data_IF_759945970433
#
_entry.id   IF_759945970433
#
_cell.length_a   1.000
_cell.length_b   1.000
_cell.length_c   1.000
_cell.angle_alpha   90.00
_cell.angle_beta   90.00
_cell.angle_gamma   90.00
#
_symmetry.space_group_name_H-M   'P 1'
#
loop_
_entity.id
_entity.type
_entity.pdbx_description
1 polymer ?
#
# COMPACT_ATOMS: atom_id res chain seq x y z
N UNK A 1 5.59 8.28 -35.71
CA UNK A 1 5.13 8.94 -34.56
C UNK A 1 5.97 10.47 -34.46
N UNK A 2 4.80 11.39 -33.93
CA UNK A 2 5.06 12.60 -34.71
C UNK A 2 5.41 12.66 -32.77
N UNK A 3 6.65 13.18 -31.89
CA UNK A 3 6.70 13.07 -30.77
C UNK A 3 6.28 14.18 -30.03
N UNK A 4 5.02 13.85 -29.66
CA UNK A 4 4.56 15.14 -28.80
C UNK A 4 5.05 16.15 -28.35
N UNK A 5 4.81 17.38 -28.35
CA UNK A 5 5.43 18.32 -28.55
C UNK A 5 5.51 18.84 -27.20
N UNK A 6 4.27 18.42 -26.23
CA UNK A 6 4.43 18.36 -24.38
C UNK A 6 4.75 17.45 -23.82
N UNK A 7 5.95 16.55 -24.18
CA UNK A 7 6.60 15.25 -23.64
C UNK A 7 7.64 15.51 -22.86
N UNK A 8 8.34 17.40 -23.41
CA UNK A 8 9.31 17.79 -22.94
C UNK A 8 8.92 18.96 -21.87
N UNK A 9 7.72 19.42 -22.15
CA UNK A 9 7.47 20.53 -20.99
C UNK A 9 7.07 20.79 -19.46
N UNK A 10 8.19 21.32 -18.94
CA UNK A 10 8.62 21.59 -17.70
C UNK A 10 6.92 21.41 -16.55
N UNK A 11 6.35 22.22 -17.52
CA UNK A 11 5.21 22.62 -16.45
C UNK A 11 4.23 21.70 -16.56
N UNK A 12 3.75 20.63 -17.78
CA UNK A 12 3.25 19.56 -17.76
C UNK A 12 3.90 18.37 -16.86
N UNK A 13 5.39 18.04 -16.93
CA UNK A 13 5.95 17.22 -15.65
C UNK A 13 5.86 17.64 -14.57
N UNK A 14 5.86 18.85 -14.21
CA UNK A 14 5.64 19.32 -12.67
C UNK A 14 3.79 18.67 -12.03
N UNK A 15 2.87 19.08 -13.51
CA UNK A 15 1.56 18.45 -12.59
C UNK A 15 1.50 16.98 -12.74
N UNK A 16 2.07 16.50 -13.44
CA UNK A 16 2.36 15.19 -13.43
C UNK A 16 2.78 14.39 -12.08
N UNK A 17 4.38 14.97 -11.62
CA UNK A 17 4.85 14.59 -10.41
C UNK A 17 3.54 15.01 -9.30
N UNK A 18 3.17 15.93 -8.91
CA UNK A 18 2.36 16.58 -8.15
C UNK A 18 0.71 15.68 -8.09
N UNK A 19 0.29 14.93 -9.18
CA UNK A 19 -1.06 13.99 -9.21
C UNK A 19 -0.42 12.75 -8.76
N UNK A 20 1.43 12.16 -8.90
CA UNK A 20 1.47 11.18 -8.23
C UNK A 20 1.81 10.99 -6.76
N UNK A 21 2.22 12.33 -6.53
CA UNK A 21 2.13 12.58 -4.90
C UNK A 21 1.18 12.68 -4.23
N UNK A 22 0.08 13.20 -4.72
CA UNK A 22 -1.60 13.69 -4.30
C UNK A 22 -2.46 11.90 -3.47
N UNK A 23 -2.02 12.19 -2.44
CA UNK A 23 -2.89 11.20 -1.99
C UNK A 23 -4.53 11.66 -1.64
N UNK A 24 -5.38 10.10 -1.90
CA UNK A 24 -6.82 10.83 -1.68
C UNK A 24 -7.40 9.63 -0.44
N UNK A 25 -7.34 10.51 0.39
CA UNK A 25 -8.01 9.65 1.80
C UNK A 25 -9.14 8.81 1.52
N UNK A 26 -9.28 7.83 1.67
CA UNK A 26 -10.70 6.38 2.08
C UNK A 26 -10.49 6.24 3.18
N UNK A 27 -11.99 5.49 3.79
CA UNK A 27 -12.49 5.46 5.05
C UNK A 27 -11.63 4.19 5.60
N UNK A 28 -10.69 3.61 4.73
CA UNK A 28 -9.64 2.52 5.33
C UNK A 28 -8.48 3.14 5.72
N UNK A 29 -8.05 4.19 5.00
CA UNK A 29 -6.91 4.84 5.43
C UNK A 29 -7.08 5.92 6.44
N UNK A 30 -8.24 6.45 6.59
CA UNK A 30 -8.99 7.34 8.19
C UNK A 30 -8.68 6.23 9.31
N UNK A 31 -9.31 5.02 9.25
CA UNK A 31 -8.92 3.36 10.35
C UNK A 31 -7.98 3.78 10.35
N UNK A 32 -7.13 3.59 9.64
CA UNK A 32 -5.83 3.93 10.03
C UNK A 32 -4.62 4.59 10.49
N UNK A 33 -4.80 6.14 10.08
CA UNK A 33 -4.80 6.89 10.53
C UNK A 33 -5.12 7.31 12.02
N UNK A 34 -6.17 7.35 12.46
CA UNK A 34 -7.06 7.37 13.81
C UNK A 34 -6.32 6.24 14.27
N UNK A 35 -6.32 4.72 14.36
CA UNK A 35 -5.58 3.73 14.97
C UNK A 35 -4.14 3.99 15.46
N UNK A 36 -3.30 4.77 14.14
CA UNK A 36 -2.21 4.80 13.99
C UNK A 36 -2.02 6.26 15.38
N UNK A 37 -2.72 6.99 15.45
CA UNK A 37 -2.47 7.90 16.38
C UNK A 37 -2.75 7.89 17.70
N UNK A 38 -3.90 7.12 17.84
CA UNK A 38 -4.21 6.61 18.85
C UNK A 38 -3.14 6.18 19.75
N UNK A 39 -2.36 4.76 18.65
CA UNK A 39 -1.21 4.17 19.95
C UNK A 39 -0.36 5.24 20.04
N UNK A 40 0.16 5.96 18.84
CA UNK A 40 1.68 6.92 18.62
C UNK A 40 1.12 7.81 20.77
N UNK A 41 0.01 8.54 20.70
CA UNK A 41 -0.03 9.22 21.44
C UNK A 41 0.22 8.34 23.07
N UNK A 42 -0.70 7.39 23.39
CA UNK A 42 -0.57 6.49 24.21
C UNK A 42 0.88 6.04 24.24
N UNK A 43 1.84 5.71 23.64
CA UNK A 43 3.25 5.26 23.75
C UNK A 43 3.79 6.03 24.23
N UNK A 44 3.27 7.54 23.44
CA UNK A 44 4.10 8.56 24.37
C UNK A 44 3.95 9.07 26.07
N UNK A 45 2.46 8.71 26.22
CA UNK A 45 2.06 9.00 27.49
C UNK A 45 3.01 7.94 27.94
N UNK A 46 2.82 6.52 28.04
CA UNK A 46 3.67 5.97 28.69
C UNK A 46 5.24 5.69 28.63
N UNK A 47 5.81 6.23 28.26
CA UNK A 47 7.18 6.61 28.06
C UNK A 47 7.60 7.70 29.14
N UNK A 48 6.28 8.79 29.04
CA UNK A 48 6.58 10.10 29.63
C UNK A 48 6.59 9.46 31.19
N UNK A 49 5.77 8.62 31.34
CA UNK A 49 4.86 8.06 32.88
C UNK A 49 5.73 7.02 33.25
N UNK A 50 6.72 6.71 32.17
CA UNK A 50 7.87 5.39 33.00
C UNK A 50 6.77 4.04 32.96
N UNK A 51 6.04 4.21 32.35
CA UNK A 51 4.95 3.00 32.37
C UNK A 51 5.64 2.03 31.28
N UNK A 52 5.79 0.78 31.40
CA UNK A 52 6.04 -0.48 30.41
C UNK A 52 4.48 -0.97 30.24
N UNK A 53 3.79 -0.24 29.36
CA UNK A 53 2.57 -0.77 28.97
C UNK A 53 2.83 -2.04 28.11
N UNK A 54 1.45 -2.63 27.72
CA UNK A 54 1.47 -3.99 26.69
C UNK A 54 1.46 -2.60 25.18
N UNK A 55 2.42 -3.26 24.70
CA UNK A 55 2.58 -2.27 23.32
C UNK A 55 1.51 -2.86 22.32
N UNK A 56 0.85 -2.23 21.32
CA UNK A 56 -0.10 -2.77 20.27
C UNK A 56 0.82 -2.68 19.10
N UNK A 57 -0.32 -3.48 17.91
CA UNK A 57 0.17 -2.75 16.91
C UNK A 57 -0.57 -2.88 15.63
N UNK A 58 -1.18 -2.70 14.60
CA UNK A 58 -1.96 -2.40 13.29
C UNK A 58 -1.48 -3.95 12.63
N UNK A 59 -2.63 -4.50 12.23
CA UNK A 59 -2.25 -5.42 11.15
C UNK A 59 -3.44 -4.72 9.91
N UNK A 60 -3.11 -4.26 8.90
CA UNK A 60 -3.28 -3.28 7.32
C UNK A 60 -3.32 -4.15 6.48
N UNK A 61 -4.68 -4.98 5.82
CA UNK A 61 -5.00 -6.16 5.02
C UNK A 61 -5.27 -5.42 3.96
N UNK A 62 -5.66 -5.80 2.79
CA UNK A 62 -5.81 -5.62 1.70
C UNK A 62 -5.49 -6.13 0.25
N UNK A 63 -6.14 -6.59 -0.68
CA UNK A 63 -5.72 -6.98 -1.92
C UNK A 63 -4.55 -6.22 -2.71
N UNK A 64 -4.11 -7.34 -3.61
CA UNK A 64 -3.23 -6.48 -4.61
C UNK A 64 -3.64 -4.62 -5.24
N UNK A 65 -3.09 -4.48 -5.09
CA UNK A 65 -3.81 -2.89 -5.85
C UNK A 65 -4.53 -2.21 -4.64
N UNK A 66 -4.63 -2.72 -3.76
CA UNK A 66 -5.85 -1.89 -2.71
C UNK A 66 -4.88 -0.12 -2.28
N UNK A 67 -4.05 -0.20 -2.42
CA UNK A 67 -3.43 1.08 -1.81
C UNK A 67 -2.56 0.74 -0.91
N UNK A 68 -2.15 -0.27 -0.22
CA UNK A 68 -1.64 -0.51 1.04
C UNK A 68 -0.28 0.31 1.12
N UNK A 69 0.52 -0.05 0.53
CA UNK A 69 1.80 0.83 0.42
C UNK A 69 1.80 2.85 0.78
N UNK A 70 1.16 2.94 -0.43
CA UNK A 70 0.59 4.37 -0.15
C UNK A 70 -0.17 5.07 1.00
N UNK A 71 -0.94 4.28 1.35
CA UNK A 71 -1.38 4.04 2.98
C UNK A 71 -0.63 4.21 3.79
N UNK A 72 0.74 3.33 4.08
CA UNK A 72 1.58 3.48 4.82
C UNK A 72 2.49 5.11 4.91
N UNK A 73 2.66 5.24 3.50
CA UNK A 73 3.90 6.29 2.89
C UNK A 73 2.80 7.64 3.24
N UNK A 74 1.30 7.59 3.04
CA UNK A 74 0.95 8.69 3.77
C UNK A 74 0.92 8.76 5.43
N UNK A 75 0.68 7.47 5.60
CA UNK A 75 0.52 7.66 7.41
C UNK A 75 1.55 8.30 7.79
N UNK A 76 2.85 7.88 7.41
CA UNK A 76 4.65 8.26 7.84
C UNK A 76 4.85 9.87 7.51
N UNK A 77 4.07 10.28 6.60
CA UNK A 77 4.14 11.57 6.08
C UNK A 77 3.21 12.55 6.47
N UNK A 78 2.08 12.44 7.43
CA UNK A 78 1.45 13.34 8.18
C UNK A 78 1.63 13.05 9.08
N UNK A 79 2.14 11.73 10.15
CA UNK A 79 2.97 11.80 11.05
C UNK A 79 4.76 12.46 11.26
N UNK A 80 4.86 12.80 10.08
CA UNK A 80 6.43 13.24 10.47
C UNK A 80 6.73 14.07 11.38
N UNK A 81 5.90 15.19 11.72
CA UNK A 81 6.11 15.87 12.53
C UNK A 81 5.79 15.59 13.95
N UNK A 82 5.03 14.30 14.16
CA UNK A 82 4.73 13.85 15.62
C UNK A 82 6.21 12.84 16.02
N UNK A 83 6.67 12.08 14.86
CA UNK A 83 7.78 11.10 14.84
C UNK A 83 8.72 11.76 14.83
N UNK A 84 9.89 11.44 15.49
CA UNK A 84 11.30 11.99 15.50
C UNK A 84 12.36 10.88 14.61
N UNK A 85 12.72 12.18 14.01
CA UNK A 85 13.90 11.46 12.95
C UNK A 85 15.04 12.37 13.18
N UNK A 86 16.25 12.23 13.79
CA UNK A 86 17.58 12.76 13.42
C UNK A 86 18.81 12.17 13.20
N UNK A 87 18.72 12.24 11.59
CA UNK A 87 19.70 11.63 11.31
C UNK A 87 21.41 11.56 11.92
N UNK A 88 21.95 13.07 12.75
CA UNK A 88 23.08 12.69 13.43
C UNK A 88 23.32 12.06 14.36
N UNK A 89 21.92 12.13 15.24
CA UNK A 89 22.07 10.77 16.30
C UNK A 89 21.46 9.30 16.25
N UNK A 90 21.23 8.93 15.43
CA UNK A 90 20.73 8.09 14.26
C UNK A 90 19.31 7.35 15.18
N UNK A 91 18.44 8.68 15.14
CA UNK A 91 16.98 8.08 15.81
C UNK A 91 15.73 7.90 14.75
N UNK A 92 14.89 7.11 14.48
CA UNK A 92 13.87 7.10 13.48
C UNK A 92 13.18 5.78 14.33
N UNK A 93 11.65 7.16 14.42
CA UNK A 93 11.23 6.28 15.31
C UNK A 93 9.72 5.25 15.18
N UNK A 94 10.37 5.27 13.32
CA UNK A 94 9.57 4.72 12.06
C UNK A 94 10.15 3.64 11.37
N UNK A 95 10.21 2.84 11.61
CA UNK A 95 11.13 1.38 10.57
C UNK A 95 10.51 0.90 9.92
N UNK A 96 10.49 0.50 8.78
CA UNK A 96 9.85 -0.17 7.49
C UNK A 96 10.57 -0.86 6.62
N UNK A 97 10.35 -2.61 6.61
CA UNK A 97 11.09 -3.38 5.87
C UNK A 97 9.95 -3.81 4.81
N UNK A 98 10.78 -4.60 3.91
CA UNK A 98 9.76 -5.79 3.21
C UNK A 98 9.82 -7.13 3.51
N UNK A 99 9.24 -7.58 4.24
CA UNK A 99 9.59 -9.33 4.12
C UNK A 99 10.36 -9.90 2.73
N UNK A 100 11.43 -10.33 3.19
CA UNK A 100 12.43 -10.62 2.25
C UNK A 100 11.38 -12.50 1.84
N UNK A 101 11.96 -12.72 0.91
CA UNK A 101 11.26 -14.01 0.00
C UNK A 101 12.73 -15.39 -0.27
N UNK A 102 12.88 -16.08 0.59
CA UNK A 102 11.88 -16.52 1.55
C UNK A 102 12.68 -16.21 2.96
N UNK A 103 11.02 -16.13 3.56
CA UNK A 103 11.06 -15.26 5.01
C UNK A 103 11.66 -16.25 6.17
N UNK A 104 12.74 -16.48 6.27
CA UNK A 104 13.51 -17.08 7.27
C UNK A 104 13.81 -16.15 8.16
N UNK A 105 14.02 -16.83 9.59
CA UNK A 105 14.21 -16.07 10.77
C UNK A 105 15.38 -15.00 10.90
N UNK A 106 16.21 -15.70 10.23
CA UNK A 106 17.49 -14.94 9.38
C UNK A 106 17.88 -13.80 8.61
N UNK A 107 16.64 -14.09 7.31
CA UNK A 107 16.35 -13.43 6.37
C UNK A 107 16.06 -12.06 6.85
N UNK A 108 14.89 -12.24 7.50
CA UNK A 108 13.99 -11.24 7.93
C UNK A 108 15.04 -10.36 9.14
N UNK A 109 15.57 -10.69 10.15
CA UNK A 109 16.30 -10.04 10.75
C UNK A 109 17.10 -9.60 10.50
N UNK A 110 18.16 -9.68 9.19
CA UNK A 110 18.83 -9.59 8.24
C UNK A 110 18.20 -7.87 7.46
N UNK A 111 16.85 -8.55 7.42
CA UNK A 111 16.20 -7.35 6.38
C UNK A 111 16.05 -5.90 7.20
N UNK A 112 15.43 -6.36 8.25
CA UNK A 112 15.37 -5.50 9.69
C UNK A 112 16.54 -4.76 10.00
N UNK A 113 17.55 -5.27 10.36
CA UNK A 113 19.10 -4.44 10.46
C UNK A 113 19.64 -3.63 9.05
N UNK A 114 19.31 -4.33 7.95
CA UNK A 114 19.32 -3.43 6.60
C UNK A 114 18.62 -1.96 6.83
N UNK A 115 17.04 -2.17 7.53
CA UNK A 115 16.14 -1.19 6.92
C UNK A 115 16.86 -0.05 8.57
N UNK A 116 17.05 -0.74 9.42
CA UNK A 116 17.75 -0.09 10.50
C UNK A 116 19.25 0.68 10.17
N UNK A 117 19.73 0.62 9.18
CA UNK A 117 20.80 1.22 8.60
C UNK A 117 22.17 0.51 9.34
N UNK A 118 22.17 -0.44 9.67
CA UNK A 118 23.12 -1.81 10.08
C UNK A 118 23.57 -2.80 9.53
N UNK A 119 23.78 -2.43 8.21
CA UNK A 119 23.95 -3.79 7.15
C UNK A 119 25.44 -4.38 8.02
N UNK A 120 24.84 -5.99 7.64
CA UNK A 120 25.90 -6.98 8.43
C UNK A 120 26.63 -7.56 7.01
N UNK A 121 28.07 -7.86 7.05
CA UNK A 121 28.40 -8.63 6.26
C UNK A 121 29.29 -10.04 6.84
N UNK A 122 29.16 -10.13 7.81
CA UNK A 122 29.29 -11.88 8.35
C UNK A 122 28.31 -13.00 8.45
N UNK A 123 28.70 -13.78 8.44
CA UNK A 123 27.73 -15.29 8.57
C UNK A 123 27.28 -15.29 10.33
N UNK A 124 26.16 -14.71 10.27
CA UNK A 124 25.63 -14.81 11.93
C UNK A 124 23.98 -15.95 11.77
N UNK A 125 24.09 -16.63 13.02
CA UNK A 125 23.17 -17.18 13.27
C UNK A 125 21.74 -16.22 13.22
N UNK A 126 20.42 -16.84 12.92
CA UNK A 126 19.12 -16.05 13.15
C UNK A 126 19.27 -15.19 14.79
N UNK A 127 19.51 -16.22 16.16
CA UNK A 127 19.24 -15.92 17.06
C UNK A 127 20.19 -14.07 17.30
N UNK A 128 21.25 -14.68 17.05
CA UNK A 128 22.79 -13.13 17.11
C UNK A 128 22.21 -12.31 16.69
N UNK A 129 21.61 -12.40 15.70
CA UNK A 129 21.22 -11.35 14.35
C UNK A 129 19.90 -10.81 14.87
N UNK A 130 19.17 -11.24 16.15
CA UNK A 130 17.87 -10.44 16.41
C UNK A 130 18.60 -10.22 17.66
N UNK A 131 19.50 -10.61 18.42
CA UNK A 131 19.89 -9.75 19.54
C UNK A 131 20.44 -8.32 18.99
N UNK A 132 21.17 -8.40 17.99
CA UNK A 132 21.12 -6.86 17.53
C UNK A 132 20.09 -5.80 17.05
N UNK A 133 18.92 -6.80 16.43
CA UNK A 133 17.86 -6.36 16.20
C UNK A 133 17.31 -5.49 17.41
N UNK A 134 17.22 -6.55 18.74
CA UNK A 134 16.72 -5.42 19.51
C UNK A 134 17.82 -4.42 20.04
N UNK A 135 19.01 -4.54 20.32
CA UNK A 135 19.65 -3.63 20.41
C UNK A 135 19.76 -2.12 19.42
N UNK A 136 19.25 -2.35 18.18
CA UNK A 136 19.66 -1.09 17.40
C UNK A 136 17.93 -0.69 17.20
N UNK A 137 17.00 -1.34 17.65
CA UNK A 137 15.60 -0.75 17.88
C UNK A 137 15.94 -0.09 19.42
N UNK A 138 16.90 0.01 20.46
CA UNK A 138 16.31 0.55 21.27
C UNK A 138 17.09 1.88 21.29
N UNK A 139 18.55 2.02 20.22
CA UNK A 139 19.57 2.62 20.20
C UNK A 139 18.57 3.87 19.17
N UNK A 140 17.86 3.77 18.33
CA UNK A 140 17.41 4.30 17.23
C UNK A 140 16.01 5.16 17.59
N UNK A 141 15.54 4.47 19.46
CA UNK A 141 14.46 5.05 19.78
C UNK A 141 13.56 4.80 19.04
N UNK A 142 13.22 3.55 18.13
CA UNK A 142 11.90 2.75 17.27
C UNK A 142 11.09 2.76 18.54
N UNK A 143 9.80 3.15 17.60
CA UNK A 143 8.44 3.35 18.50
C UNK A 143 7.64 1.94 17.62
N UNK A 144 7.57 1.53 16.22
CA UNK A 144 7.27 0.85 15.41
C UNK A 144 8.01 0.62 14.28
N UNK A 145 7.80 -0.96 14.19
CA UNK A 145 8.24 -1.74 12.90
C UNK A 145 7.28 -2.03 12.02
N UNK A 146 7.35 -1.60 10.56
CA UNK A 146 6.63 -1.83 10.30
C UNK A 146 6.64 -2.92 9.11
N UNK A 147 6.32 -4.66 8.95
CA UNK A 147 6.57 -5.06 7.92
C UNK A 147 5.42 -5.42 6.80
N UNK A 148 6.45 -4.76 5.52
CA UNK A 148 5.43 -5.32 4.52
C UNK A 148 5.11 -6.29 3.30
N UNK A 149 4.20 -6.71 2.99
CA UNK A 149 4.20 -8.33 2.17
C UNK A 149 4.19 -9.03 3.34
N UNK A 150 3.26 -8.66 4.89
CA UNK A 150 3.63 -9.74 6.12
C UNK A 150 3.30 -11.02 6.01
N UNK A 151 2.49 -11.33 4.61
CA UNK A 151 1.94 -12.50 4.37
C UNK A 151 2.87 -13.69 3.90
N UNK A 152 4.63 -13.02 3.57
CA UNK A 152 5.63 -13.89 2.89
C UNK A 152 5.72 -14.45 4.22
N UNK A 153 5.45 -14.06 5.34
CA UNK A 153 6.20 -14.57 6.43
C UNK A 153 5.39 -16.08 6.61
N UNK A 154 4.80 -17.06 5.89
CA UNK A 154 3.87 -18.20 6.19
C UNK A 154 3.85 -18.65 4.70
N UNK A 155 5.11 -18.13 3.77
CA UNK A 155 4.87 -18.47 2.75
C UNK A 155 6.22 -19.45 2.40
N UNK A 156 5.52 -20.98 2.06
CA UNK A 156 6.63 -21.71 2.14
C UNK A 156 7.28 -22.29 3.07
N UNK A 157 6.92 -22.09 4.11
CA UNK A 157 7.47 -22.51 5.73
C UNK A 157 6.72 -23.29 6.18
N UNK A 158 7.52 -24.35 7.29
CA UNK A 158 7.14 -25.20 7.95
C UNK A 158 6.35 -24.71 9.49
N UNK A 159 5.38 -25.29 9.81
CA UNK A 159 4.60 -24.70 10.94
C UNK A 159 5.51 -24.68 12.04
N UNK A 160 6.92 -25.11 12.46
CA UNK A 160 7.44 -24.71 13.58
C UNK A 160 8.41 -23.56 12.93
N UNK A 161 8.68 -23.10 11.89
CA UNK A 161 8.86 -21.79 11.22
C UNK A 161 8.49 -20.81 11.76
N UNK A 162 7.24 -20.91 11.22
CA UNK A 162 5.93 -20.12 10.80
C UNK A 162 5.98 -19.76 12.43
N UNK A 163 5.73 -20.91 13.36
CA UNK A 163 5.82 -20.59 15.05
C UNK A 163 6.94 -19.39 15.45
N UNK A 164 8.22 -20.09 14.90
CA UNK A 164 9.44 -19.14 15.36
C UNK A 164 9.53 -17.67 15.12
N UNK A 165 9.16 -17.78 13.78
CA UNK A 165 8.78 -16.17 13.17
C UNK A 165 7.69 -15.38 14.52
N UNK A 166 6.34 -16.12 14.63
CA UNK A 166 5.35 -15.57 15.65
C UNK A 166 5.96 -15.07 16.75
N UNK A 167 6.87 -16.17 17.34
CA UNK A 167 7.30 -15.88 18.55
C UNK A 167 8.14 -14.84 18.50
N UNK A 168 8.78 -14.40 17.37
CA UNK A 168 9.88 -13.58 16.83
C UNK A 168 9.42 -12.08 17.16
N UNK A 169 8.02 -12.37 16.55
CA UNK A 169 7.35 -10.53 16.54
C UNK A 169 6.89 -10.24 17.95
N UNK A 170 6.19 -11.56 18.56
CA UNK A 170 5.85 -11.41 20.25
C UNK A 170 7.28 -10.36 20.96
N UNK A 171 8.34 -11.57 20.41
CA UNK A 171 9.37 -10.47 21.77
C UNK A 171 9.99 -9.48 21.13
N UNK A 172 9.60 -8.61 20.19
CA UNK A 172 9.97 -7.21 19.47
C UNK A 172 8.46 -6.79 20.16
N UNK A 173 7.42 -7.09 20.45
CA UNK A 173 6.28 -6.49 21.49
C UNK A 173 6.67 -6.17 22.79
N UNK A 174 7.04 -7.21 23.32
CA UNK A 174 7.34 -7.29 24.66
C UNK A 174 8.65 -7.15 25.49
N UNK A 175 9.20 -6.69 24.63
CA UNK A 175 11.09 -5.95 24.71
C UNK A 175 10.72 -5.57 26.00
N UNK A 176 11.20 -5.73 27.57
CA UNK A 176 11.29 -5.09 28.74
C UNK A 176 12.18 -3.59 28.39
N UNK A 177 12.88 -3.52 27.77
CA UNK A 177 13.91 -2.58 27.70
C UNK A 177 13.60 -1.40 26.13
N UNK A 178 12.91 -2.06 25.28
CA UNK A 178 12.86 -1.14 23.63
C UNK A 178 11.47 -2.04 23.33
N UNK A 179 10.29 -1.75 24.36
CA UNK A 179 9.18 -2.89 23.62
C UNK A 179 8.67 -2.02 21.96
N UNK A 180 8.26 -2.20 21.03
CA UNK A 180 8.52 -2.09 20.43
C UNK A 180 6.72 -2.06 18.98
N UNK A 181 6.06 -1.12 18.78
CA UNK A 181 4.46 -1.07 18.00
C UNK A 181 4.96 -2.00 16.75
N UNK A 182 4.24 -2.92 16.07
CA UNK A 182 4.06 -3.58 15.45
C UNK A 182 3.39 -3.21 14.12
N UNK A 183 3.65 -2.92 13.06
CA UNK A 183 2.88 -2.88 11.62
C UNK A 183 2.59 -3.76 10.64
N UNK A 184 1.52 -4.13 10.43
CA UNK A 184 2.20 -5.55 9.56
C UNK A 184 1.06 -5.07 7.88
N UNK A 185 1.62 -5.05 6.90
CA UNK A 185 0.49 -4.92 6.11
C UNK A 185 0.96 -6.04 4.82
N UNK A 186 -0.28 -6.40 4.17
CA UNK A 186 -0.37 -7.63 3.28
C UNK A 186 -1.32 -7.88 3.02
N UNK A 187 -1.36 -8.67 2.23
CA UNK A 187 -2.56 -9.34 1.43
C UNK A 187 -3.29 -10.27 2.67
N UNK A 188 -4.30 -10.90 2.13
CA UNK A 188 -5.79 -11.29 3.09
C UNK A 188 -5.31 -12.59 3.93
N UNK A 189 -4.01 -13.34 3.11
CA UNK A 189 -3.45 -14.37 3.64
C UNK A 189 -2.91 -14.23 5.10
N UNK A 190 -2.20 -13.07 5.00
CA UNK A 190 -1.65 -12.42 6.24
C UNK A 190 -2.67 -12.62 7.70
N UNK A 191 -3.74 -12.81 7.15
CA UNK A 191 -5.12 -13.57 8.52
C UNK A 191 -4.93 -14.47 8.97
N UNK A 192 -4.01 -15.36 8.24
CA UNK A 192 -4.36 -16.84 8.70
C UNK A 192 -2.89 -17.06 9.74
N UNK A 193 -1.86 -15.89 9.42
CA UNK A 193 -0.35 -15.78 10.26
C UNK A 193 -1.17 -15.20 11.52
N UNK A 194 -2.17 -14.18 11.93
CA UNK A 194 -2.77 -13.88 12.69
C UNK A 194 -3.71 -14.66 13.85
N UNK A 195 -4.31 -15.30 13.09
CA UNK A 195 -5.23 -15.97 13.89
C UNK A 195 -4.38 -17.13 14.18
N UNK A 196 -3.17 -17.96 13.96
CA UNK A 196 -2.44 -18.90 14.37
C UNK A 196 -1.85 -18.53 16.28
N UNK A 197 -2.41 -17.43 16.41
CA UNK A 197 -1.44 -17.11 18.05
C UNK A 197 -2.41 -15.96 18.46
N UNK A 198 -3.42 -16.34 19.46
CA UNK A 198 -4.14 -15.78 20.28
C UNK A 198 -4.11 -14.67 20.89
N UNK A 199 -2.30 -14.30 21.44
CA UNK A 199 -2.02 -13.75 21.70
C UNK A 199 -1.26 -12.23 21.06
N UNK A 200 -0.89 -12.65 20.04
CA UNK A 200 -0.49 -11.73 19.05
C UNK A 200 -1.43 -11.03 18.44
N UNK A 201 -2.76 -12.00 17.58
CA UNK A 201 -4.29 -11.48 17.60
C UNK A 201 -4.46 -10.37 18.09
N UNK A 202 -4.74 -10.59 19.59
CA UNK A 202 -5.48 -9.79 20.56
C UNK A 202 -4.69 -8.26 21.18
N UNK A 203 -3.45 -8.16 20.66
CA UNK A 203 -2.53 -7.07 20.45
C UNK A 203 -2.47 -6.26 19.13
N UNK A 204 -2.79 -6.67 18.12
CA UNK A 204 -3.27 -6.23 16.97
C UNK A 204 -4.11 -5.61 16.38
N UNK A 205 -4.74 -4.44 16.18
CA UNK A 205 -6.15 -3.53 15.49
C UNK A 205 -5.97 -4.20 14.36
N UNK A 206 -7.16 -4.63 13.73
CA UNK A 206 -7.64 -5.21 12.05
C UNK A 206 -7.77 -3.70 11.59
N UNK A 207 -7.14 -3.22 10.49
CA UNK A 207 -7.49 -2.54 9.49
C UNK A 207 -7.39 -2.94 8.36
N UNK A 208 -9.03 -2.80 7.32
CA UNK A 208 -8.96 -3.57 5.94
C UNK A 208 -9.54 -2.78 5.25
N UNK A 209 -8.27 -2.61 3.77
CA UNK A 209 -9.16 -1.90 2.67
C UNK A 209 -9.75 -2.11 1.62
N UNK A 210 -10.67 -2.07 2.11
CA UNK A 210 -12.06 -3.03 1.43
C UNK A 210 -12.02 -3.14 -0.22
N UNK A 211 -12.66 -3.70 -0.97
CA UNK A 211 -12.55 -3.91 -2.34
C UNK A 211 -14.18 -1.96 -2.54
N UNK A 212 -13.94 -1.81 -3.62
CA UNK A 212 -15.02 -0.87 -3.84
C UNK A 212 -16.43 -1.53 -4.51
N UNK A 213 -17.43 -1.21 -3.79
CA UNK A 213 -18.93 -1.93 -4.99
C UNK A 213 -19.83 -0.86 -5.19
N UNK A 214 -20.44 -1.21 -6.82
CA UNK A 214 -20.88 -0.71 -7.64
C UNK A 214 -22.46 0.34 -6.79
N UNK A 215 -23.10 -0.43 -6.03
CA UNK A 215 -24.04 0.37 -5.34
C UNK A 215 -23.64 1.78 -4.22
N UNK A 216 -22.33 1.51 -3.62
CA UNK A 216 -22.02 2.33 -3.02
C UNK A 216 -21.01 4.03 -3.34
N UNK A 217 -20.54 3.19 -4.51
CA UNK A 217 -19.10 3.51 -4.52
C UNK A 217 -19.11 4.71 -5.97
N UNK A 218 -20.37 4.38 -6.82
CA UNK A 218 -19.85 5.29 -8.06
C UNK A 218 -19.55 6.84 -7.70
N UNK A 219 -20.49 7.29 -7.10
CA UNK A 219 -20.31 9.25 -6.77
C UNK A 219 -18.91 9.13 -5.92
N UNK A 220 -18.48 8.31 -5.06
CA UNK A 220 -17.01 8.74 -4.79
C UNK A 220 -15.93 8.44 -5.78
N UNK A 221 -16.04 7.03 -6.61
CA UNK A 221 -15.61 7.38 -7.86
C UNK A 221 -15.26 7.96 -9.13
N UNK A 222 -16.77 8.85 -8.96
CA UNK A 222 -16.58 10.11 -9.85
C UNK A 222 -16.16 11.35 -9.43
N UNK A 223 -16.50 11.39 -8.23
CA UNK A 223 -15.56 12.55 -7.38
C UNK A 223 -14.34 12.50 -6.91
N UNK A 224 -13.67 11.11 -7.11
CA UNK A 224 -12.12 10.99 -7.13
C UNK A 224 -11.42 11.56 -8.45
N UNK A 225 -12.19 11.00 -9.85
CA UNK A 225 -12.08 11.41 -10.60
C UNK A 225 -12.02 12.99 -10.90
N UNK A 226 -12.76 13.46 -10.60
CA UNK A 226 -13.10 15.08 -10.63
C UNK A 226 -11.54 16.30 -9.83
N UNK A 227 -11.25 15.29 -8.61
CA UNK A 227 -10.32 15.75 -7.42
C UNK A 227 -9.23 15.77 -8.72
N UNK A 228 -8.79 14.63 -9.24
CA UNK A 228 -7.71 14.34 -9.99
C UNK A 228 -7.35 15.90 -10.74
N UNK A 229 -8.76 15.73 -11.89
CA UNK A 229 -8.85 16.55 -12.89
C UNK A 229 -8.32 18.13 -12.36
N UNK A 230 -9.49 18.54 -10.82
CA UNK A 230 -9.14 19.57 -10.83
C UNK A 230 -7.35 19.89 -10.13
N UNK A 231 -6.63 19.24 -9.26
CA UNK A 231 -5.37 18.83 -9.43
C UNK A 231 -4.70 19.53 -10.70
N UNK A 232 -5.38 18.55 -11.77
CA UNK A 232 -4.13 18.88 -13.14
C UNK A 232 -4.67 20.07 -13.47
N UNK A 233 -5.34 20.63 -13.25
CA UNK A 233 -6.26 21.83 -14.15
C UNK A 233 -6.45 21.69 -15.61
N UNK A 234 -6.85 20.44 -15.62
CA UNK A 234 -7.62 20.32 -16.95
C UNK A 234 -9.25 20.05 -16.84
N UNK A 235 -9.81 19.97 -18.28
CA UNK A 235 -11.29 19.58 -18.08
C UNK A 235 -11.40 18.12 -17.94
N UNK A 236 -12.51 17.68 -17.89
CA UNK A 236 -13.59 16.77 -18.04
C UNK A 236 -14.54 16.35 -18.77
N UNK A 237 -14.68 15.43 -19.95
CA UNK A 237 -15.80 15.29 -20.48
C UNK A 237 -17.08 15.15 -19.63
N UNK A 238 -18.21 15.16 -20.62
CA UNK A 238 -19.09 15.17 -19.55
C UNK A 238 -19.77 13.46 -19.17
N UNK A 239 -19.03 12.79 -20.14
CA UNK A 239 -19.57 10.84 -19.99
C UNK A 239 -18.64 10.71 -18.74
N UNK A 240 -17.89 11.11 -18.12
CA UNK A 240 -17.22 11.34 -16.73
C UNK A 240 -18.12 11.09 -15.73
N UNK A 241 -18.98 11.92 -15.74
CA UNK A 241 -20.19 12.17 -14.57
C UNK A 241 -20.96 10.86 -14.81
N UNK A 242 -21.05 10.05 -15.30
CA UNK A 242 -21.78 8.94 -15.56
C UNK A 242 -21.75 8.11 -14.57
N UNK A 243 -22.82 6.90 -13.61
CA UNK A 243 -22.77 6.12 -13.13
C UNK A 243 -22.26 5.14 -13.88
N UNK A 244 -22.51 4.72 -15.20
CA UNK A 244 -21.68 3.75 -16.30
C UNK A 244 -20.24 4.12 -15.97
N UNK A 245 -19.92 5.43 -16.48
CA UNK A 245 -18.59 5.40 -16.20
C UNK A 245 -17.49 5.12 -14.93
N UNK A 246 -18.57 5.15 -13.84
CA UNK A 246 -17.96 4.67 -12.92
C UNK A 246 -17.77 3.38 -12.60
N UNK A 247 -18.51 2.75 -13.34
CA UNK A 247 -18.72 1.11 -13.10
C UNK A 247 -17.91 0.58 -13.89
N UNK A 248 -17.30 1.33 -15.38
CA UNK A 248 -16.54 0.72 -15.96
C UNK A 248 -14.82 0.86 -15.59
N UNK A 249 -14.79 2.05 -14.69
CA UNK A 249 -13.43 2.75 -14.32
C UNK A 249 -13.12 1.28 -13.02
N UNK A 250 -14.46 0.69 -12.13
CA UNK A 250 -14.50 -0.30 -11.22
C UNK A 250 -13.85 -1.29 -11.51
N UNK A 251 -14.61 -1.98 -12.84
CA UNK A 251 -14.37 -3.37 -13.01
C UNK A 251 -12.95 -2.90 -13.95
N UNK A 252 -12.30 -2.24 -14.70
CA UNK A 252 -11.33 -1.53 -15.19
C UNK A 252 -9.99 -2.00 -14.14
N UNK A 253 -10.63 -1.44 -12.58
CA UNK A 253 -9.90 -1.65 -11.20
C UNK A 253 -9.86 -2.69 -10.64
N UNK A 254 -10.24 -3.51 -10.99
CA UNK A 254 -10.89 -4.89 -10.57
C UNK A 254 -10.99 -4.39 -9.04
N UNK A 255 -12.11 -3.53 -9.20
CA UNK A 255 -12.82 -3.26 -7.68
C UNK A 255 -11.60 -2.27 -6.93
N UNK A 256 -10.77 -2.48 -7.15
CA UNK A 256 -8.98 -2.08 -5.81
C UNK A 256 -8.97 -0.59 -5.69
N UNK A 257 -9.49 0.19 -5.24
CA UNK A 257 -9.13 1.62 -4.88
C UNK A 257 -7.81 1.90 -5.51
N UNK A 258 -6.74 1.58 -4.90
CA UNK A 258 -5.00 1.88 -5.52
C UNK A 258 -5.18 2.00 -7.28
N UNK A 259 -5.38 0.53 -7.59
CA UNK A 259 -5.53 0.50 -9.05
C UNK A 259 -6.82 1.66 -9.46
N UNK A 260 -7.87 1.91 -9.47
CA UNK A 260 -8.01 3.00 -9.63
C UNK A 260 -7.92 4.48 -9.73
N UNK A 261 -7.60 5.12 -8.49
CA UNK A 261 -6.36 5.73 -8.44
C UNK A 261 -5.13 6.07 -9.47
N UNK A 262 -4.41 4.78 -9.68
CA UNK A 262 -3.41 4.62 -11.08
C UNK A 262 -4.01 4.61 -11.92
N UNK A 263 -4.97 4.31 -12.18
CA UNK A 263 -5.75 4.34 -13.80
C UNK A 263 -5.76 5.38 -14.23
N UNK A 264 -6.32 6.42 -13.23
CA UNK A 264 -6.66 7.74 -13.34
C UNK A 264 -6.11 8.66 -13.43
N UNK A 265 -4.76 8.56 -12.69
CA UNK A 265 -3.28 9.40 -12.76
C UNK A 265 -2.73 8.83 -14.12
N UNK A 266 -2.68 7.99 -14.63
CA UNK A 266 -2.09 7.59 -15.83
C UNK A 266 -3.17 8.09 -16.76
N UNK A 267 -4.52 7.97 -16.63
CA UNK A 267 -5.16 8.62 -17.76
C UNK A 267 -4.68 10.26 -18.04
N UNK A 268 -5.23 10.77 -17.11
CA UNK A 268 -4.71 12.26 -16.98
C UNK A 268 -3.13 12.56 -17.69
N UNK A 269 -2.24 11.73 -17.09
CA UNK A 269 -0.93 12.04 -17.92
C UNK A 269 -0.65 11.61 -19.14
N UNK A 270 -1.54 10.50 -19.87
CA UNK A 270 -1.72 10.99 -21.18
C UNK A 270 -1.95 11.90 -21.70
N UNK A 271 -3.31 12.11 -21.11
CA UNK A 271 -3.62 13.37 -22.14
C UNK A 271 -2.99 14.94 -22.00
N UNK A 272 -2.33 14.97 -20.87
CA UNK A 272 -1.66 15.98 -20.88
C UNK A 272 -0.35 15.84 -21.86
N UNK A 273 -0.02 14.80 -21.51
CA UNK A 273 1.64 14.17 -22.46
C UNK A 273 1.04 14.64 -24.27
N UNK A 274 0.03 14.03 -24.51
CA UNK A 274 -0.42 14.28 -25.64
C UNK A 274 -0.91 15.27 -26.50
N UNK A 275 -1.57 15.94 -25.71
CA UNK A 275 -2.69 17.04 -26.14
C UNK A 275 -2.19 18.70 -25.48
N UNK A 276 -1.69 18.14 -24.19
CA UNK A 276 -1.24 19.33 -23.27
C UNK A 276 -2.19 20.37 -22.35
N UNK A 277 -1.91 20.84 -21.55
CA UNK A 277 -3.17 21.84 -20.86
C UNK A 277 -4.18 22.05 -20.88
N UNK A 278 -4.62 22.27 -21.97
CA UNK A 278 -5.97 23.40 -22.83
C UNK A 278 -7.02 21.31 -22.94
N UNK A 279 -6.14 20.45 -22.71
CA UNK A 279 -6.82 19.11 -23.10
C UNK A 279 -8.06 18.65 -22.07
N UNK A 280 -8.87 18.13 -22.82
CA UNK A 280 -10.12 17.60 -21.98
C UNK A 280 -9.86 16.05 -21.70
N UNK A 281 -10.19 15.39 -20.57
CA UNK A 281 -10.18 13.99 -20.46
C UNK A 281 -10.98 13.58 -20.80
N UNK A 282 -11.23 12.17 -21.20
CA UNK A 282 -12.26 11.93 -22.11
C UNK A 282 -12.31 10.24 -21.63
N UNK A 283 -13.27 9.53 -21.58
CA UNK A 283 -13.66 8.02 -22.05
C UNK A 283 -12.11 7.34 -22.71
N UNK A 284 -12.25 7.82 -24.17
CA UNK A 284 -10.92 7.46 -24.49
C UNK A 284 -9.72 7.35 -24.21
N UNK A 285 -9.07 8.15 -23.39
CA UNK A 285 -7.76 8.02 -22.47
C UNK A 285 -8.18 7.23 -21.26
N UNK A 286 -8.90 6.69 -20.42
CA UNK A 286 -8.68 5.70 -19.99
C UNK A 286 -9.27 4.05 -20.65
N UNK A 287 -9.64 4.20 -21.46
CA UNK A 287 -9.22 3.15 -22.67
C UNK A 287 -8.01 3.15 -23.09
N UNK A 288 -7.32 3.42 -23.82
CA UNK A 288 -5.95 3.54 -23.94
C UNK A 288 -5.13 3.22 -22.98
N UNK A 289 -4.86 3.40 -21.68
CA UNK A 289 -4.49 3.51 -21.05
C UNK A 289 -4.56 1.76 -20.05
N UNK A 290 -5.85 1.41 -20.43
CA UNK A 290 -5.65 -0.22 -20.37
C UNK A 290 -5.43 -0.83 -20.85
N UNK A 291 -5.79 -0.42 -22.34
CA UNK A 291 -4.92 -1.30 -23.43
C UNK A 291 -3.75 -1.55 -23.48
N UNK A 292 -3.14 -0.25 -23.01
CA UNK A 292 -0.86 -0.50 -22.81
C UNK A 292 -1.39 -0.88 -21.79
N UNK A 293 -1.73 -1.31 -20.67
CA UNK A 293 -1.61 -1.94 -19.52
C UNK A 293 -1.46 -3.61 -19.55
N UNK A 294 -2.92 -3.61 -20.40
CA UNK A 294 -3.31 -5.29 -20.59
C UNK A 294 -2.85 -6.33 -21.40
N UNK A 295 -3.06 -5.10 -23.17
CA UNK A 295 -2.64 -5.70 -24.36
C UNK A 295 -4.02 -5.74 -24.57
N UNK A 296 -5.28 -5.23 -24.21
CA UNK A 296 -6.75 -5.61 -24.32
C UNK A 296 -6.69 -5.39 -25.55
N UNK A 297 -7.79 -6.31 -26.83
CA UNK A 297 -8.49 -5.88 -27.69
C UNK A 297 -9.93 -5.31 -27.30
N UNK A 298 -9.92 -4.03 -28.55
CA UNK A 298 -11.63 -3.52 -27.53
C UNK A 298 -12.85 -4.46 -26.91
N UNK A 299 -12.95 -5.76 -27.50
CA UNK A 299 -13.88 -6.32 -27.36
C UNK A 299 -13.68 -6.84 -25.70
N UNK A 300 -12.39 -7.04 -24.83
CA UNK A 300 -11.73 -7.03 -23.92
C UNK A 300 -11.61 -6.18 -22.86
N UNK A 301 -11.82 -4.65 -23.62
CA UNK A 301 -11.80 -3.36 -23.15
C UNK A 301 -12.54 -2.85 -21.77
N UNK A 302 -13.02 -2.68 -21.24
CA UNK A 302 -13.94 -2.36 -20.11
C UNK A 302 -14.26 -0.85 -20.36
N UNK A 303 -13.61 0.05 -21.03
CA UNK A 303 -14.26 1.18 -21.62
C UNK A 303 -14.33 1.10 -23.05
N UNK A 304 -14.90 -0.06 -23.48
CA UNK A 304 -15.21 -0.17 -25.11
C UNK A 304 -16.62 -0.87 -24.71
N UNK A 305 -16.37 -1.74 -24.33
CA UNK A 305 -16.81 -3.22 -24.53
C UNK A 305 -18.48 -2.99 -23.95
N UNK A 306 -19.53 -3.23 -25.01
CA UNK A 306 -21.00 -3.35 -24.36
C UNK A 306 -20.90 -4.31 -22.75
N UNK A 307 -20.73 -5.25 -22.67
CA UNK A 307 -20.65 -6.51 -21.80
C UNK A 307 -19.35 -6.06 -20.86
N UNK A 308 -19.31 -5.13 -20.65
CA UNK A 308 -18.05 -4.97 -19.54
C UNK A 308 -17.49 -5.42 -18.37
N UNK A 309 -18.93 -6.00 -17.49
CA UNK A 309 -18.91 -6.34 -16.23
C UNK A 309 -18.58 -7.58 -16.29
N UNK A 310 -18.06 -8.60 -17.80
CA UNK A 310 -17.96 -9.99 -17.98
C UNK A 310 -16.84 -10.06 -17.95
N UNK A 311 -15.51 -9.00 -18.17
CA UNK A 311 -14.51 -8.70 -18.36
C UNK A 311 -13.45 -8.78 -17.18
N UNK A 312 -12.32 -10.02 -17.17
CA UNK A 312 -11.64 -10.09 -16.38
C UNK A 312 -10.70 -9.22 -16.16
N UNK A 313 -10.08 -8.08 -15.17
CA UNK A 313 -9.19 -7.19 -15.70
C UNK A 313 -7.71 -7.50 -15.61
N UNK A 314 -7.35 -8.45 -14.62
CA UNK A 314 -6.26 -8.64 -13.94
C UNK A 314 -5.81 -9.96 -14.75
N UNK A 315 -6.61 -10.77 -16.37
CA UNK A 315 -6.30 -11.60 -16.94
C UNK A 315 -5.07 -10.80 -17.90
N UNK A 316 -4.43 -10.81 -17.77
CA UNK A 316 -3.02 -10.22 -19.00
C UNK A 316 -2.18 -11.13 -20.05
N UNK A 317 -2.16 -10.57 -21.63
CA UNK A 317 -2.86 -11.53 -22.57
C UNK A 317 -3.70 -12.47 -22.11
N UNK A 318 -4.68 -12.25 -23.41
CA UNK A 318 -5.70 -12.60 -23.66
C UNK A 318 -5.32 -14.57 -23.57
N UNK A 319 -6.64 -14.69 -22.41
CA UNK A 319 -6.01 -16.04 -22.52
C UNK A 319 -6.86 -16.98 -23.79
N UNK A 320 -6.44 -17.57 -24.33
CA UNK A 320 -6.62 -18.73 -25.42
C UNK A 320 -6.46 -20.15 -23.89
N UNK A 321 -7.95 -20.37 -24.33
CA UNK A 321 -8.22 -21.99 -23.90
C UNK A 321 -8.93 -21.61 -22.40
N UNK A 322 -10.25 -22.29 -21.65
CA UNK A 322 -11.05 -23.29 -22.62
C UNK A 322 -12.53 -22.76 -21.80
N UNK A 323 -13.32 -23.57 -23.35
CA UNK A 323 -14.82 -23.53 -23.04
C UNK A 323 -14.96 -24.80 -22.41
N UNK A 324 -16.01 -25.34 -20.98
CA UNK A 324 -16.15 -26.29 -20.49
C UNK A 324 -16.84 -26.91 -21.95
N UNK A 325 -16.30 -28.31 -22.12
CA UNK A 325 -17.10 -28.78 -23.40
C UNK A 325 -17.64 -30.03 -22.44
N UNK A 326 -19.00 -30.24 -22.69
CA UNK A 326 -20.44 -30.41 -22.24
C UNK A 326 -20.46 -31.35 -21.04
#
# INVERSE_FOLDING_TARGET
>A
MKTSKFRNCPKVREIIKDLRSTYMPTDGFRALSDRFDMLLDQRRADIKNGVQSNVRGIVLIGQSGAGKTSAIRELVNRNRNKMATDPQEDICEFISLKVPSPATMKFVGTSALHALGYPISSLRSGPAIWDMVYRQLYLRQVKFLHFDEAQDLARNQTDKERQSLVNTLKSVMENIVCPTGLILSGMPELKTIMNQDAQLARRLYPVELTRLHEIGHSKPVINLVQSYVRCAGIRAGGELQSDIFAQRLMQAADYEFGLLAELTVQAITGALLERGLDTELSLRDFANVFRIRSAATEGLNPFIAENFKRIQPRQVLGGTHNAPHP
#
